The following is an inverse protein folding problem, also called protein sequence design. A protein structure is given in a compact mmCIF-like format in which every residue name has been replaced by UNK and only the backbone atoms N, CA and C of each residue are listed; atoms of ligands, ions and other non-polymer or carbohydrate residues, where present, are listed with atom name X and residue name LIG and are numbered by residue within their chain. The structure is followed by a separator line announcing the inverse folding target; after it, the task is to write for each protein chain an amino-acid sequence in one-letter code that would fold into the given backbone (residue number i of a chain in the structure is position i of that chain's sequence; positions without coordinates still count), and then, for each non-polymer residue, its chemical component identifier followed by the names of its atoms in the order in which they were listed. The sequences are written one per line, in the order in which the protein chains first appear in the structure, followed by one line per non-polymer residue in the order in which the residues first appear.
data_IF_536134541735
#
_entry.id   IF_536134541735
#
_cell.length_a   1.000
_cell.length_b   1.000
_cell.length_c   1.000
_cell.angle_alpha   90.00
_cell.angle_beta   90.00
_cell.angle_gamma   90.00
#
_symmetry.space_group_name_H-M   'P 1'
#
loop_
_entity.id
_entity.type
_entity.pdbx_description
1 polymer ?
#
# COMPACT_ATOMS: atom_id res chain seq x y z
N UNK A 1 -1.87 0.24 10.24
CA UNK A 1 -2.82 -0.90 10.09
C UNK A 1 -3.32 -1.29 11.37
N UNK A 2 -3.37 -0.94 12.42
CA UNK A 2 -4.44 -0.37 13.57
C UNK A 2 -5.02 0.20 13.84
N UNK A 3 -5.06 1.80 13.20
CA UNK A 3 -5.75 2.69 13.29
C UNK A 3 -7.17 2.87 12.77
N UNK A 4 -8.17 3.03 13.35
CA UNK A 4 -9.79 3.03 13.10
C UNK A 4 -9.86 4.41 12.84
N UNK A 5 -9.48 4.93 11.10
CA UNK A 5 -9.89 6.16 10.49
C UNK A 5 -10.34 6.27 9.57
N UNK A 6 -11.67 7.36 10.03
CA UNK A 6 -13.12 7.38 9.56
C UNK A 6 -12.52 8.49 8.30
N UNK A 7 -12.63 8.35 7.11
CA UNK A 7 -12.83 10.06 6.16
C UNK A 7 -13.61 10.80 6.49
N UNK A 8 -13.50 11.78 6.04
CA UNK A 8 -14.80 12.95 6.06
C UNK A 8 -15.57 12.70 5.47
N UNK A 9 -16.89 12.74 5.94
CA UNK A 9 -17.98 12.02 4.91
C UNK A 9 -18.47 10.91 5.37
N UNK A 10 -17.43 9.91 5.49
CA UNK A 10 -17.80 8.61 5.35
C UNK A 10 -18.41 7.90 6.83
N UNK A 11 -18.68 6.97 6.98
CA UNK A 11 -19.43 6.19 7.69
C UNK A 11 -18.42 5.41 8.81
N UNK A 12 -18.25 4.47 7.68
CA UNK A 12 -17.10 3.32 8.33
C UNK A 12 -15.46 4.07 8.23
N UNK A 13 -14.71 3.30 9.02
CA UNK A 13 -13.37 3.33 8.69
C UNK A 13 -12.45 2.82 7.62
N UNK A 14 -11.54 2.87 7.21
CA UNK A 14 -10.67 2.30 5.79
C UNK A 14 -10.57 1.29 6.41
N UNK A 15 -10.40 0.14 5.26
CA UNK A 15 -9.86 -1.33 5.89
C UNK A 15 -8.55 -1.27 6.51
N UNK A 16 -8.11 -2.31 7.39
CA UNK A 16 -6.85 -2.30 7.60
C UNK A 16 -6.02 -3.02 6.64
N UNK A 17 -5.61 -2.08 5.66
CA UNK A 17 -4.54 -3.13 4.79
C UNK A 17 -3.31 -2.29 4.54
N UNK A 18 -2.04 -3.05 4.46
CA UNK A 18 -0.76 -2.42 4.36
C UNK A 18 -1.00 -1.40 3.31
N UNK A 19 -1.25 -1.52 2.04
CA UNK A 19 -1.86 -0.16 1.38
C UNK A 19 -1.89 1.08 1.82
N UNK A 20 -3.22 0.74 2.93
CA UNK A 20 -3.23 2.27 3.82
C UNK A 20 -2.49 2.57 4.85
N UNK A 21 -2.21 1.38 5.42
CA UNK A 21 -0.92 1.83 6.27
C UNK A 21 0.49 2.32 6.00
N UNK A 22 1.04 1.60 4.74
CA UNK A 22 1.99 2.56 4.43
C UNK A 22 1.95 4.18 4.00
N UNK A 23 0.73 4.67 3.43
CA UNK A 23 -0.08 5.57 2.85
C UNK A 23 0.08 6.52 4.27
N UNK A 24 -0.63 5.88 5.56
CA UNK A 24 -0.79 6.63 6.40
C UNK A 24 0.60 7.00 7.14
N UNK A 25 1.58 5.72 7.08
CA UNK A 25 2.73 6.34 7.42
C UNK A 25 3.84 6.90 6.64
N UNK A 26 3.54 7.03 5.55
CA UNK A 26 4.87 8.28 5.23
C UNK A 26 3.82 9.64 5.26
N UNK A 27 2.36 9.44 5.22
CA UNK A 27 1.50 11.04 5.33
C UNK A 27 2.12 11.04 7.17
N UNK A 28 2.15 10.75 7.81
CA UNK A 28 2.89 10.96 9.31
C UNK A 28 3.76 11.48 9.33
N UNK A 29 4.70 10.95 8.69
CA UNK A 29 6.46 11.17 8.89
C UNK A 29 6.21 12.89 7.98
N UNK A 30 5.50 13.19 6.71
CA UNK A 30 5.45 14.57 6.28
C UNK A 30 5.06 15.82 7.46
N UNK A 31 3.73 15.02 8.18
CA UNK A 31 3.78 16.05 9.09
C UNK A 31 4.54 16.13 10.51
N UNK A 32 5.11 15.42 10.61
CA UNK A 32 5.92 15.42 11.94
C UNK A 32 6.95 16.40 11.35
N UNK A 33 7.53 16.21 10.11
CA UNK A 33 8.66 17.31 9.42
C UNK A 33 8.34 18.56 9.30
N UNK A 34 6.49 18.64 8.77
CA UNK A 34 6.20 19.76 8.87
C UNK A 34 5.77 21.08 9.76
N UNK A 35 5.72 19.95 11.38
CA UNK A 35 5.18 20.56 12.40
C UNK A 35 6.95 21.30 13.08
N UNK A 36 7.67 20.16 12.96
CA UNK A 36 9.12 20.73 13.49
C UNK A 36 9.70 21.88 12.60
N UNK A 37 9.01 22.12 11.64
CA UNK A 37 9.03 23.20 10.37
C UNK A 37 8.20 24.63 10.84
N UNK A 38 7.57 24.33 12.09
CA UNK A 38 6.57 25.46 12.26
C UNK A 38 4.83 25.65 11.29
N UNK A 39 5.41 24.13 10.27
CA UNK A 39 3.97 24.48 9.20
C UNK A 39 2.99 23.61 9.91
N UNK A 40 1.85 24.08 9.43
CA UNK A 40 0.97 23.47 10.36
C UNK A 40 0.58 21.61 9.45
N UNK A 41 -0.51 21.16 10.06
CA UNK A 41 -0.56 19.69 9.52
C UNK A 41 -1.35 19.69 8.40
N UNK A 42 -1.35 18.39 7.39
CA UNK A 42 -2.08 18.30 6.19
C UNK A 42 -3.36 16.80 6.54
N UNK A 43 -4.54 17.04 6.36
CA UNK A 43 -5.55 16.08 6.60
C UNK A 43 -4.95 14.56 5.66
N UNK A 44 -5.20 14.11 5.85
CA UNK A 44 -5.26 12.09 5.44
C UNK A 44 -6.17 12.14 3.72
N UNK A 45 -5.35 11.75 3.28
CA UNK A 45 -6.23 10.93 2.05
C UNK A 45 -5.69 10.20 1.73
N UNK A 46 -6.57 8.86 1.24
CA UNK A 46 -6.55 7.23 0.74
C UNK A 46 -6.79 7.76 -0.49
N UNK A 47 -5.23 7.06 -1.34
CA UNK A 47 -5.41 6.76 -2.84
C UNK A 47 -5.65 5.20 -3.24
N UNK A 48 -6.70 4.74 -3.64
CA UNK A 48 -6.62 3.82 -3.58
C UNK A 48 -6.17 3.10 -4.81
N UNK A 49 -5.17 2.56 -4.86
CA UNK A 49 -4.67 2.00 -6.35
C UNK A 49 -5.03 0.54 -6.74
N UNK A 50 -6.43 0.10 -6.08
CA UNK A 50 -6.63 -1.26 -6.39
C UNK A 50 -6.15 -2.33 -5.41
N UNK A 51 -6.55 -3.85 -5.59
CA UNK A 51 -6.52 -4.92 -4.54
C UNK A 51 -5.93 -5.89 -5.84
N UNK A 52 -5.05 -6.86 -5.34
CA UNK A 52 -4.52 -8.08 -5.98
C UNK A 52 -4.63 -9.43 -4.90
N UNK A 53 -5.49 -10.41 -5.60
CA UNK A 53 -5.58 -11.65 -4.89
C UNK A 53 -4.07 -12.48 -5.60
N UNK A 54 -3.48 -13.53 -5.02
CA UNK A 54 -2.96 -14.23 -5.52
C UNK A 54 -4.06 -16.44 -5.42
N UNK A 55 -4.57 -16.60 -6.57
CA UNK A 55 -4.90 -17.57 -6.82
C UNK A 55 -4.30 -18.74 -6.89
N UNK A 56 -2.71 -18.81 -6.25
CA UNK A 56 -1.77 -19.91 -6.24
C UNK A 56 -0.99 -19.18 -7.14
N UNK A 57 0.35 -19.76 -7.36
CA UNK A 57 2.06 -19.69 -8.16
C UNK A 57 1.63 -18.65 -9.16
N UNK A 58 1.00 -19.49 -10.03
CA UNK A 58 0.94 -18.33 -11.52
C UNK A 58 -0.36 -18.00 -11.46
N UNK A 59 -1.42 -17.87 -10.77
CA UNK A 59 -2.96 -17.23 -11.31
C UNK A 59 -3.36 -16.17 -10.24
N UNK A 60 -3.80 -15.34 -10.98
CA UNK A 60 -4.27 -14.15 -9.30
C UNK A 60 -5.44 -13.04 -10.48
N UNK A 61 -6.40 -12.49 -9.63
CA UNK A 61 -7.36 -11.90 -9.66
C UNK A 61 -6.82 -10.44 -9.29
N UNK A 62 -7.90 -9.23 -9.58
CA UNK A 62 -7.71 -7.59 -8.63
C UNK A 62 -8.44 -6.83 -9.71
N UNK A 63 -8.32 -5.89 -9.23
CA UNK A 63 -8.74 -4.56 -9.56
C UNK A 63 -7.87 -3.67 -9.36
N UNK A 64 -7.39 -2.80 -10.50
CA UNK A 64 -6.09 -1.64 -10.68
C UNK A 64 -6.29 -0.75 -11.50
N UNK A 65 -6.47 0.53 -10.41
CA UNK A 65 -7.12 1.90 -11.16
C UNK A 65 -8.33 1.50 -12.12
N UNK A 66 -9.59 0.66 -11.55
CA UNK A 66 -10.79 0.61 -11.47
C UNK A 66 -11.23 -0.22 -12.78
N UNK A 67 -9.87 -0.96 -13.61
CA UNK A 67 -9.87 -2.59 -13.87
C UNK A 67 -9.56 -3.51 -13.55
N UNK A 68 -10.57 -4.34 -14.09
CA UNK A 68 -10.15 -5.79 -13.82
C UNK A 68 -9.45 -6.57 -14.55
N UNK A 69 -8.10 -7.22 -13.57
CA UNK A 69 -7.27 -8.08 -14.26
C UNK A 69 -7.35 -9.45 -13.62
N UNK A 70 -6.34 -10.38 -14.61
CA UNK A 70 -6.21 -11.80 -13.88
C UNK A 70 -5.44 -12.51 -14.82
N UNK A 71 -5.11 -13.81 -14.58
CA UNK A 71 -4.18 -14.73 -14.56
C UNK A 71 -2.69 -14.65 -14.40
N UNK A 72 -1.77 -15.23 -15.47
CA UNK A 72 -0.34 -14.66 -15.20
C UNK A 72 0.36 -13.91 -14.70
N UNK A 73 -0.30 -12.38 -15.65
CA UNK A 73 -0.14 -11.02 -15.48
C UNK A 73 -0.32 -10.30 -14.12
N UNK A 74 -1.31 -11.03 -13.49
CA UNK A 74 -1.93 -10.59 -12.31
C UNK A 74 -1.17 -11.32 -10.87
N UNK A 75 -0.84 -12.31 -11.57
CA UNK A 75 0.25 -13.08 -10.29
C UNK A 75 1.75 -12.71 -10.64
N UNK A 76 2.03 -12.14 -11.52
CA UNK A 76 3.58 -11.06 -11.85
C UNK A 76 3.41 -10.06 -10.97
N UNK A 77 2.22 -9.08 -11.14
CA UNK A 77 2.32 -8.30 -10.83
C UNK A 77 1.95 -8.02 -8.71
N UNK A 78 1.82 -9.33 -8.51
CA UNK A 78 1.40 -9.78 -6.81
C UNK A 78 2.87 -9.13 -6.69
N UNK A 79 3.74 -10.61 -7.47
CA UNK A 79 5.05 -10.71 -7.18
C UNK A 79 6.07 -9.28 -7.12
N UNK A 80 5.88 -8.40 -8.19
CA UNK A 80 6.10 -6.90 -7.85
C UNK A 80 6.09 -5.96 -6.84
N UNK A 81 4.64 -6.23 -6.34
CA UNK A 81 4.12 -5.38 -5.09
C UNK A 81 4.52 -5.73 -4.19
N UNK A 82 4.89 -7.35 -3.49
CA UNK A 82 5.52 -7.68 -2.52
C UNK A 82 6.62 -7.20 -2.62
N UNK A 83 7.72 -7.72 -3.64
CA UNK A 83 9.30 -7.30 -3.62
C UNK A 83 9.20 -6.02 -3.53
N UNK A 84 8.51 -5.06 -4.08
CA UNK A 84 8.73 -3.57 -3.52
C UNK A 84 8.11 -3.52 -2.05
N UNK A 85 7.28 -4.00 -1.50
CA UNK A 85 7.08 -3.93 0.27
C UNK A 85 8.05 -4.46 0.72
N UNK A 86 9.08 -5.17 0.37
CA UNK A 86 10.33 -6.00 1.21
C UNK A 86 11.67 -4.56 1.05
N UNK A 87 11.39 -4.06 -0.31
CA UNK A 87 12.24 -3.28 -1.12
C UNK A 87 12.07 -2.20 -0.13
N UNK A 88 11.40 -1.32 0.21
CA UNK A 88 10.84 -0.67 1.28
C UNK A 88 11.10 -0.36 2.92
N UNK A 89 11.17 -1.83 2.79
CA UNK A 89 11.67 -2.36 4.44
C UNK A 89 13.00 -2.45 4.82
N UNK A 90 13.45 -2.99 3.69
CA UNK A 90 15.22 -3.31 4.00
C UNK A 90 16.21 -3.25 2.83
N UNK A 91 15.75 -2.77 1.88
CA UNK A 91 16.40 -2.16 0.50
C UNK A 91 16.67 -3.05 0.01
N UNK A 92 17.81 -3.06 -0.72
CA UNK A 92 17.68 -3.38 -1.94
C UNK A 92 18.73 -4.87 -1.67
N UNK A 93 18.89 -5.44 -0.63
CA UNK A 93 19.75 -6.12 -0.17
C UNK A 93 18.70 -7.30 0.20
N UNK A 94 17.59 -6.76 1.03
CA UNK A 94 16.82 -7.80 1.72
C UNK A 94 15.77 -8.46 0.18
N UNK A 95 15.91 -7.01 -0.51
CA UNK A 95 14.61 -7.88 -1.66
C UNK A 95 15.18 -8.71 -2.87
N UNK A 96 16.81 -8.75 -2.97
CA UNK A 96 17.60 -10.33 -3.45
C UNK A 96 17.13 -11.17 -2.47
N UNK A 97 17.46 -10.79 -1.36
CA UNK A 97 17.34 -12.20 -0.60
C UNK A 97 15.83 -12.75 -0.41
N UNK A 98 14.95 -11.93 -0.39
CA UNK A 98 13.44 -12.22 0.01
C UNK A 98 12.62 -12.20 -0.64
N UNK A 99 13.23 -11.34 -2.29
CA UNK A 99 11.78 -11.13 -3.21
C UNK A 99 11.41 -12.27 -3.60
N UNK A 100 10.05 -12.61 -4.32
CA UNK A 100 9.11 -13.03 -4.96
C UNK A 100 9.28 -13.46 -6.17
N UNK A 101 10.60 -13.60 -6.91
CA UNK A 101 10.94 -13.69 -8.17
C UNK A 101 12.03 -14.97 -8.60
#
# INVERSE_FOLDING_TARGET
DCSAFIPAGEERPLPTTAQIAMQQGEHTASNIKRLLNGESTQDFQYVNRGTVCSLGANDGVGIVYGRDIAGKKTAFLKKVIDTRAIYKLGGIGLAFKKGKF
#
